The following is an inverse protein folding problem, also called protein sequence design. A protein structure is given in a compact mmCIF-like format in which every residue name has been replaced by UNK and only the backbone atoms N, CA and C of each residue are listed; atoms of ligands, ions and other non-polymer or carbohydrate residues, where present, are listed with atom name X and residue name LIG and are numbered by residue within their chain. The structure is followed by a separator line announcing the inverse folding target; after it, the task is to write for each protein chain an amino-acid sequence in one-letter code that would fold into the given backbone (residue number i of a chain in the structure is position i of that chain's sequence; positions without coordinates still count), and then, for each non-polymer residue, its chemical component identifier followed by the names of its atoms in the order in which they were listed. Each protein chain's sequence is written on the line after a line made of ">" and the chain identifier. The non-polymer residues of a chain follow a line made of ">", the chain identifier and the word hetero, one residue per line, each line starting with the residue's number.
data_IF_014561184899
#
_entry.id   IF_014561184899
#
_cell.length_a   1.000
_cell.length_b   1.000
_cell.length_c   1.000
_cell.angle_alpha   90.00
_cell.angle_beta   90.00
_cell.angle_gamma   90.00
#
_symmetry.space_group_name_H-M   'P 1'
#
loop_
_entity.id
_entity.type
_entity.pdbx_description
1 polymer ?
#
# COMPACT_ATOMS: atom_id res chain seq x y z
N UNK A 1 13.45 18.63 -3.55
CA UNK A 1 13.79 16.83 -4.15
C UNK A 1 12.48 15.99 -3.25
N UNK A 2 11.64 15.79 -4.29
CA UNK A 2 10.34 15.27 -3.30
C UNK A 2 10.93 13.47 -3.62
N UNK A 3 11.06 13.02 -2.91
CA UNK A 3 11.49 10.96 -3.02
C UNK A 3 9.95 11.06 -3.48
N UNK A 4 10.26 10.67 -4.72
CA UNK A 4 8.83 9.90 -5.33
C UNK A 4 8.55 8.47 -5.17
N UNK A 5 9.10 8.02 -3.54
CA UNK A 5 9.15 6.21 -3.12
C UNK A 5 7.36 5.77 -3.73
N UNK A 6 7.49 4.29 -4.24
CA UNK A 6 6.03 4.19 -5.22
C UNK A 6 5.66 3.24 -3.61
N UNK A 7 4.92 3.39 -3.15
CA UNK A 7 4.79 2.77 -1.00
C UNK A 7 3.88 1.53 -1.74
N UNK A 8 3.10 1.36 -2.76
CA UNK A 8 2.60 0.13 -3.26
C UNK A 8 3.50 -1.13 -3.63
N UNK A 9 5.00 -0.62 -4.37
CA UNK A 9 5.85 -1.68 -4.47
C UNK A 9 6.53 -2.06 -3.79
N UNK A 10 6.97 -1.39 -2.46
CA UNK A 10 7.20 -2.08 -1.17
C UNK A 10 6.48 -2.32 -0.53
N UNK A 11 5.22 -2.12 -0.59
CA UNK A 11 4.40 -2.69 0.83
C UNK A 11 3.96 -4.05 -0.13
N UNK A 12 3.68 -4.33 -1.63
CA UNK A 12 3.69 -5.98 -2.22
C UNK A 12 4.57 -6.41 -1.70
N UNK A 13 6.29 -6.02 -1.97
CA UNK A 13 7.14 -7.29 -1.57
C UNK A 13 7.48 -6.72 -0.18
N UNK A 14 7.20 -6.41 0.89
CA UNK A 14 6.51 -6.58 2.18
C UNK A 14 5.58 -7.82 2.22
N UNK A 15 4.19 -7.54 1.81
CA UNK A 15 3.03 -8.82 1.29
C UNK A 15 3.59 -10.36 1.44
N UNK A 16 5.01 -10.24 -0.22
CA UNK A 16 5.73 -11.25 -0.84
C UNK A 16 6.36 -11.83 0.51
N UNK A 17 7.33 -10.94 1.27
CA UNK A 17 8.05 -12.12 2.31
C UNK A 17 7.11 -12.18 3.36
N UNK A 18 6.25 -12.26 3.91
CA UNK A 18 5.22 -12.73 4.43
C UNK A 18 4.82 -13.61 4.09
N UNK A 19 4.25 -13.36 2.74
CA UNK A 19 3.87 -15.35 2.44
C UNK A 19 5.18 -16.26 2.48
N UNK A 20 6.24 -15.88 2.08
CA UNK A 20 7.49 -16.41 2.37
C UNK A 20 7.65 -17.02 3.32
N UNK A 21 7.69 -16.47 4.66
CA UNK A 21 8.02 -16.31 6.22
C UNK A 21 6.52 -17.85 6.78
N UNK A 22 5.51 -18.36 5.86
CA UNK A 22 4.01 -18.97 6.22
C UNK A 22 3.23 -17.79 6.79
N UNK A 23 3.59 -16.63 7.08
CA UNK A 23 2.69 -15.38 7.63
C UNK A 23 1.33 -15.12 6.72
N UNK A 24 0.53 -15.98 6.10
CA UNK A 24 -0.34 -16.01 5.12
C UNK A 24 -1.29 -15.47 5.21
N UNK A 25 -2.06 -14.91 6.69
CA UNK A 25 -2.96 -14.37 7.12
C UNK A 25 -2.30 -12.82 7.62
N UNK A 26 -1.87 -12.34 7.83
CA UNK A 26 -1.29 -10.73 7.71
C UNK A 26 -1.11 -10.60 6.74
N UNK A 27 -0.60 -11.13 5.85
CA UNK A 27 -0.01 -11.21 4.41
C UNK A 27 -1.39 -10.67 3.26
N UNK A 28 -2.15 -11.52 3.66
CA UNK A 28 -3.71 -11.53 3.03
C UNK A 28 -4.49 -10.20 3.55
N UNK A 29 -5.10 -9.96 5.01
CA UNK A 29 -5.09 -9.11 5.29
C UNK A 29 -4.52 -7.64 5.08
N UNK A 30 -2.88 -7.25 4.88
CA UNK A 30 -2.64 -6.42 4.30
C UNK A 30 -2.16 -6.43 2.81
N UNK A 31 -2.70 -7.17 1.99
CA UNK A 31 -2.61 -7.26 0.61
C UNK A 31 -4.20 -6.45 0.29
N UNK A 32 -5.22 -7.04 1.10
CA UNK A 32 -7.01 -6.88 0.89
C UNK A 32 -6.72 -4.77 1.35
N UNK A 33 -6.22 -4.73 2.16
CA UNK A 33 -6.12 -3.07 3.24
C UNK A 33 -5.39 -2.49 1.76
N UNK A 34 -4.51 -2.65 1.36
CA UNK A 34 -3.66 -1.90 0.36
C UNK A 34 -4.55 -1.78 -1.47
N UNK A 35 -5.64 -3.40 -1.73
CA UNK A 35 -6.34 -2.92 -2.98
C UNK A 35 -7.75 -2.20 -2.61
N UNK A 36 -8.08 -2.65 -1.19
CA UNK A 36 -9.27 -1.03 -1.29
C UNK A 36 -8.81 0.05 -1.09
N UNK A 37 -7.39 0.31 -0.37
CA UNK A 37 -7.23 1.85 -0.30
C UNK A 37 -6.88 2.41 -2.29
N UNK A 38 -6.27 1.32 -2.81
CA UNK A 38 -6.52 1.55 -4.38
C UNK A 38 -7.68 1.80 -5.19
N UNK A 39 -8.73 0.99 -4.83
CA UNK A 39 -10.09 1.10 -5.27
C UNK A 39 -10.92 2.34 -4.90
N UNK A 40 -10.43 2.73 -3.75
CA UNK A 40 -11.03 4.03 -3.60
C UNK A 40 -10.85 5.34 -4.23
N UNK A 41 -9.79 5.05 -5.03
CA UNK A 41 -8.85 5.73 -5.93
C UNK A 41 -8.74 7.43 -5.05
N UNK A 42 -9.03 7.92 -3.97
CA UNK A 42 -8.73 8.73 -3.21
C UNK A 42 -7.67 8.85 -3.14
N UNK A 43 -6.61 8.70 -2.48
CA UNK A 43 -5.40 8.27 -1.98
C UNK A 43 -3.92 7.93 -3.06
N UNK A 44 -4.27 8.67 -4.22
CA UNK A 44 -3.49 8.35 -5.72
C UNK A 44 -2.49 9.37 -5.43
N UNK A 45 -1.04 8.44 -5.35
CA UNK A 45 -0.03 9.03 -5.19
C UNK A 45 0.62 9.89 -6.78
N UNK A 46 1.34 10.23 -6.69
CA UNK A 46 1.82 11.13 -8.20
C UNK A 46 2.11 9.80 -9.13
N UNK A 47 2.62 8.77 -9.16
CA UNK A 47 2.81 8.05 -10.08
C UNK A 47 1.30 7.23 -10.68
N UNK A 48 0.80 7.61 -9.95
CA UNK A 48 -0.56 6.82 -9.89
C UNK A 48 -1.72 7.81 -10.60
N UNK A 49 -1.39 8.93 -10.91
CA UNK A 49 -2.06 10.14 -11.30
C UNK A 49 -2.76 11.10 -10.48
N UNK A 50 -2.28 10.88 -9.16
CA UNK A 50 -3.09 11.73 -8.07
C UNK A 50 -1.66 12.75 -7.62
N UNK A 51 -2.33 13.43 -6.24
CA UNK A 51 -1.37 14.45 -5.66
C UNK A 51 -1.42 14.07 -3.97
N UNK A 52 -1.79 12.37 -4.00
CA UNK A 52 -1.60 12.19 -2.53
C UNK A 52 -0.19 12.10 -2.05
N UNK A 53 -0.17 12.02 -0.59
CA UNK A 53 1.60 11.53 0.02
C UNK A 53 1.80 10.83 -0.10
N UNK A 54 2.91 9.90 -0.05
CA UNK A 54 3.28 8.94 0.21
C UNK A 54 2.90 8.22 2.19
N UNK A 55 2.50 9.25 2.97
CA UNK A 55 2.19 9.79 4.15
C UNK A 55 0.49 9.15 4.01
N UNK A 56 -0.27 10.18 3.42
CA UNK A 56 -1.49 10.28 3.40
C UNK A 56 -2.33 8.83 2.59
N UNK A 57 -1.44 7.70 1.78
CA UNK A 57 -1.40 6.75 0.82
C UNK A 57 -1.49 5.52 2.12
N UNK A 58 -0.15 5.59 2.51
CA UNK A 58 0.38 4.51 4.06
C UNK A 58 -1.05 4.84 5.29
N UNK A 59 -0.60 6.09 5.76
CA UNK A 59 -2.18 6.06 6.03
C UNK A 59 -3.81 5.48 6.17
N UNK A 60 -4.69 5.76 4.79
CA UNK A 60 -5.23 5.08 4.48
C UNK A 60 -5.75 3.89 4.04
N UNK A 61 -4.31 2.65 4.32
CA UNK A 61 -3.68 1.45 4.31
C UNK A 61 -3.77 0.88 5.58
N UNK A 62 -3.66 1.74 6.42
CA UNK A 62 -3.81 1.21 7.80
C UNK A 62 -5.33 1.64 8.17
N UNK A 63 -5.77 2.44 8.37
CA UNK A 63 -6.89 2.64 8.34
C UNK A 63 -7.84 1.53 7.23
N UNK A 64 -7.44 1.06 6.65
CA UNK A 64 -7.94 -0.37 5.33
C UNK A 64 -7.85 -1.39 6.25
N UNK A 65 -6.76 -1.22 7.25
CA UNK A 65 -6.84 -3.17 8.06
C UNK A 65 -7.71 -3.66 8.95
#
# INVERSE_FOLDING_TARGET
>A
MAESCEPTALLLSAVSMLRHLDLHDKADQIHNAILKTIAEGKYRTVDLGGNASTTDYTQAVCDNL
#
